data_IF_768919807463
#
_entry.id   IF_768919807463
#
_cell.length_a   1.000
_cell.length_b   1.000
_cell.length_c   1.000
_cell.angle_alpha   90.00
_cell.angle_beta   90.00
_cell.angle_gamma   90.00
#
_symmetry.space_group_name_H-M   'P 1'
#
loop_
_entity.id
_entity.type
_entity.pdbx_description
1 polymer ?
#
# COMPACT_ATOMS: atom_id res chain seq x y z
N UNK A 1 2.50 45.82 -15.60
CA UNK A 1 2.75 45.43 -14.79
C UNK A 1 2.70 43.89 -14.93
N UNK A 2 3.83 43.11 -14.98
CA UNK A 2 3.90 41.53 -15.00
C UNK A 2 3.62 40.68 -13.71
N UNK A 3 2.66 39.55 -13.84
CA UNK A 3 2.25 38.49 -12.82
C UNK A 3 2.98 38.07 -12.02
N UNK A 4 2.65 37.65 -10.61
CA UNK A 4 3.24 37.27 -9.53
C UNK A 4 4.10 35.81 -9.70
N UNK A 5 4.90 35.96 -9.51
CA UNK A 5 5.68 34.85 -9.96
C UNK A 5 5.70 33.38 -8.96
N UNK A 6 4.73 32.40 -9.15
CA UNK A 6 4.42 31.82 -7.62
C UNK A 6 5.74 30.84 -7.53
N UNK A 7 6.16 30.89 -6.31
CA UNK A 7 6.95 30.14 -5.70
C UNK A 7 6.62 28.70 -6.15
N UNK A 8 7.09 27.96 -7.60
CA UNK A 8 7.42 26.86 -7.35
C UNK A 8 7.31 25.35 -6.09
N UNK A 9 6.56 25.36 -5.41
CA UNK A 9 6.49 24.17 -4.33
C UNK A 9 7.01 23.02 -4.96
N UNK A 10 8.36 22.37 -4.38
CA UNK A 10 9.17 21.51 -5.18
C UNK A 10 9.02 20.41 -4.56
N UNK A 11 7.58 19.68 -5.58
CA UNK A 11 7.50 17.74 -5.45
C UNK A 11 8.57 17.52 -4.70
N UNK A 12 8.11 16.83 -2.99
CA UNK A 12 9.28 16.40 -2.49
C UNK A 12 9.30 14.97 -3.32
N UNK A 13 10.91 14.49 -3.40
CA UNK A 13 11.62 13.70 -4.10
C UNK A 13 11.30 12.74 -3.52
N UNK A 14 10.53 11.61 -3.81
CA UNK A 14 10.74 10.16 -3.85
C UNK A 14 12.16 9.99 -3.59
N UNK A 15 12.63 9.78 -2.48
CA UNK A 15 14.07 9.02 -2.31
C UNK A 15 13.97 7.56 -2.72
N UNK A 16 14.39 7.24 -3.82
CA UNK A 16 14.92 5.74 -4.29
C UNK A 16 14.95 4.97 -2.99
N UNK A 17 13.94 3.28 -2.87
CA UNK A 17 14.52 3.10 -1.22
C UNK A 17 15.71 2.59 -1.67
N UNK A 18 16.90 1.74 -1.34
CA UNK A 18 18.28 1.10 -1.56
C UNK A 18 17.80 0.10 -2.30
N UNK A 19 18.20 -0.14 -3.12
CA UNK A 19 17.60 -1.83 -3.62
C UNK A 19 18.60 -2.96 -2.97
N UNK A 20 19.22 -2.64 -2.04
CA UNK A 20 19.65 -4.09 -1.45
C UNK A 20 19.17 -4.06 -0.30
N UNK A 21 18.23 -3.03 -0.16
CA UNK A 21 17.31 -3.79 1.53
C UNK A 21 17.28 -5.54 1.15
N UNK A 22 17.10 -6.26 2.22
CA UNK A 22 16.35 -7.56 2.83
C UNK A 22 15.33 -7.80 1.50
N UNK A 23 15.46 -8.69 0.71
CA UNK A 23 14.33 -8.31 0.09
C UNK A 23 13.25 -9.19 0.75
N UNK A 24 11.57 -8.64 0.13
CA UNK A 24 10.77 -9.06 0.61
C UNK A 24 10.79 -10.50 1.28
N UNK A 25 10.72 -10.59 2.69
CA UNK A 25 10.68 -12.08 3.16
C UNK A 25 9.74 -12.89 2.46
N UNK A 26 10.00 -14.18 1.77
CA UNK A 26 9.05 -14.58 0.98
C UNK A 26 7.75 -15.27 2.53
N UNK A 27 6.89 -15.08 2.33
CA UNK A 27 5.88 -15.54 3.63
C UNK A 27 5.54 -16.49 3.43
N UNK A 28 5.45 -17.50 2.35
CA UNK A 28 4.96 -18.55 2.06
C UNK A 28 5.31 -20.20 2.14
N UNK A 29 6.69 -20.37 2.48
CA UNK A 29 7.30 -21.35 3.05
C UNK A 29 6.86 -21.86 4.30
N UNK A 30 5.87 -22.76 3.76
CA UNK A 30 5.44 -23.62 5.09
C UNK A 30 3.95 -23.39 5.50
N UNK A 31 3.16 -22.69 4.29
CA UNK A 31 1.96 -22.00 4.42
C UNK A 31 1.15 -23.38 4.29
N UNK A 32 0.05 -23.82 5.14
CA UNK A 32 -1.09 -24.48 4.84
C UNK A 32 -2.15 -23.98 3.54
N UNK A 33 -2.40 -25.37 3.18
CA UNK A 33 -3.99 -24.24 1.95
C UNK A 33 -4.58 -23.39 3.01
N UNK A 34 -5.35 -23.40 3.62
CA UNK A 34 -5.92 -22.87 4.46
C UNK A 34 -5.42 -21.28 4.67
N UNK A 35 -4.27 -21.03 5.12
CA UNK A 35 -3.19 -19.93 5.18
C UNK A 35 -2.98 -19.58 4.42
N UNK A 36 -3.00 -19.68 3.05
CA UNK A 36 -2.61 -19.60 1.53
C UNK A 36 -3.86 -18.49 1.19
N UNK A 37 -5.06 -19.37 1.47
CA UNK A 37 -6.53 -19.13 0.90
C UNK A 37 -6.50 -17.69 1.75
N UNK A 38 -6.67 -17.85 2.95
CA UNK A 38 -6.58 -16.58 3.81
C UNK A 38 -5.42 -15.25 3.59
N UNK A 39 -4.69 -15.51 3.21
CA UNK A 39 -3.43 -14.39 2.96
C UNK A 39 -3.70 -13.96 1.55
N UNK A 40 -3.97 -14.55 0.60
CA UNK A 40 -4.86 -14.15 -0.32
C UNK A 40 -5.95 -13.19 -0.68
N UNK A 41 -6.75 -13.59 0.49
CA UNK A 41 -8.45 -13.00 0.52
C UNK A 41 -7.58 -11.58 1.03
N UNK A 42 -6.75 -11.46 2.31
CA UNK A 42 -6.37 -10.41 2.69
C UNK A 42 -5.50 -9.45 1.82
N UNK A 43 -5.20 -9.84 0.81
CA UNK A 43 -3.94 -9.11 -0.30
C UNK A 43 -5.48 -8.51 -1.72
N UNK A 44 -5.96 -9.02 -1.43
CA UNK A 44 -7.23 -8.98 -2.46
C UNK A 44 -8.30 -7.71 -1.76
N UNK A 45 -8.61 -7.84 -0.64
CA UNK A 45 -9.08 -6.91 -0.15
C UNK A 45 -8.24 -5.33 0.11
N UNK A 46 -7.37 -5.24 0.84
CA UNK A 46 -6.22 -4.03 0.11
C UNK A 46 -6.18 -3.92 -0.86
N UNK A 47 -6.30 -4.54 -1.83
CA UNK A 47 -6.26 -4.13 -3.61
C UNK A 47 -7.44 -3.79 -4.32
N UNK A 48 -8.74 -4.20 -3.66
CA UNK A 48 -10.33 -3.86 -3.40
C UNK A 48 -10.21 -2.67 -2.95
N UNK A 49 -9.90 -2.36 -1.44
CA UNK A 49 -10.22 -1.61 -0.44
C UNK A 49 -11.66 -1.93 0.15
N UNK A 50 -11.67 -3.37 0.55
CA UNK A 50 -12.86 -4.42 0.77
C UNK A 50 -12.98 -5.52 1.51
N UNK A 51 -12.92 -5.94 2.58
CA UNK A 51 -13.20 -6.54 3.17
C UNK A 51 -13.11 -8.27 2.44
N UNK A 52 -12.59 -9.14 2.39
CA UNK A 52 -12.72 -10.34 1.15
C UNK A 52 -14.14 -11.47 2.04
N UNK A 53 -14.27 -11.47 3.31
CA UNK A 53 -15.25 -12.21 4.06
C UNK A 53 -16.17 -11.96 4.20
N UNK A 54 -16.62 -9.94 4.23
CA UNK A 54 -17.86 -9.28 4.67
C UNK A 54 -18.53 -8.25 2.97
N UNK A 55 -17.61 -8.18 1.83
CA UNK A 55 -17.91 -7.67 1.29
C UNK A 55 -18.39 -6.01 1.17
N UNK A 56 -17.67 -5.72 2.43
CA UNK A 56 -17.70 -4.08 2.89
C UNK A 56 -16.42 -3.52 2.79
N UNK A 57 -16.69 -1.70 2.41
CA UNK A 57 -15.67 -1.25 2.06
C UNK A 57 -14.66 -1.42 3.52
N UNK A 58 -13.47 -1.36 3.24
CA UNK A 58 -12.84 -1.09 4.59
C UNK A 58 -12.39 0.55 5.20
N UNK A 59 -12.51 0.95 5.98
CA UNK A 59 -12.77 2.18 6.61
C UNK A 59 -11.69 3.09 6.36
N UNK A 60 -11.05 4.04 5.23
CA UNK A 60 -10.54 4.72 5.11
C UNK A 60 -9.82 5.43 7.05
N UNK A 61 -8.82 5.35 7.39
CA UNK A 61 -8.36 6.04 8.31
C UNK A 61 -8.38 7.86 8.08
N UNK A 62 -9.14 8.18 8.92
CA UNK A 62 -9.39 10.02 8.65
C UNK A 62 -7.49 9.89 9.31
N UNK A 63 -6.87 10.65 8.62
CA UNK A 63 -5.89 11.35 9.45
C UNK A 63 -6.41 12.39 10.46
N UNK A 64 -6.32 12.55 11.64
CA UNK A 64 -6.63 13.84 12.64
C UNK A 64 -5.20 14.68 12.54
#
# INVERSE_FOLDING_TARGET
MAPPRHPRLRRPRLLHPPTHGPGPKRNGVGLSLYQVIREMQLLLAVWTGACPTCHRDIPTPIPT
#
